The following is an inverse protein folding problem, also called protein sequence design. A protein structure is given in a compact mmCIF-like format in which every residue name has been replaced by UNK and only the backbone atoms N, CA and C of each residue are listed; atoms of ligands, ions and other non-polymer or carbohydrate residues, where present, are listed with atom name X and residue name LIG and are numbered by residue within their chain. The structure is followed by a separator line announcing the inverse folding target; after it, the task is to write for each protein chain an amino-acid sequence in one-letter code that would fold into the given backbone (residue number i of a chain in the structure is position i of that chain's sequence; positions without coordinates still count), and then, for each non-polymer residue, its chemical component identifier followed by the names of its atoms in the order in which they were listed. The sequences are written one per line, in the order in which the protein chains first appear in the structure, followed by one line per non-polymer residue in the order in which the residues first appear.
data_IF_845194441022
#
_entry.id   IF_845194441022
#
_cell.length_a   1.000
_cell.length_b   1.000
_cell.length_c   1.000
_cell.angle_alpha   90.00
_cell.angle_beta   90.00
_cell.angle_gamma   90.00
#
_symmetry.space_group_name_H-M   'P 1'
#
loop_
_entity.id
_entity.type
_entity.pdbx_description
1 polymer ?
#
# COMPACT_ATOMS: atom_id res chain seq x y z
N UNK A 1 -17.98 5.44 -12.07
CA UNK A 1 -17.41 3.94 -12.31
C UNK A 1 -15.93 3.95 -12.34
N UNK A 2 -14.72 3.90 -11.79
CA UNK A 2 -13.53 3.76 -12.40
C UNK A 2 -13.20 2.13 -11.79
N UNK A 3 -13.08 1.17 -12.98
CA UNK A 3 -13.19 -0.06 -13.06
C UNK A 3 -12.12 -0.12 -13.79
N UNK A 4 -10.70 -0.99 -13.27
CA UNK A 4 -9.82 -1.07 -14.26
C UNK A 4 -9.31 -2.61 -14.21
N UNK A 5 -8.77 -3.07 -15.26
CA UNK A 5 -8.78 -4.34 -15.85
C UNK A 5 -6.94 -4.55 -16.05
N UNK A 6 -6.70 -5.55 -15.63
CA UNK A 6 -5.54 -6.38 -15.97
C UNK A 6 -5.13 -7.38 -16.38
N UNK A 7 -4.50 -7.53 -17.77
CA UNK A 7 -4.67 -8.85 -18.38
C UNK A 7 -3.61 -9.37 -17.61
N UNK A 8 -3.42 -11.18 -17.13
CA UNK A 8 -1.96 -11.19 -16.61
C UNK A 8 -1.41 -12.06 -17.71
N UNK A 9 -2.24 -13.24 -18.91
CA UNK A 9 -1.71 -13.58 -19.70
C UNK A 9 -3.45 -13.85 -20.21
N UNK A 10 -3.22 -14.60 -21.37
CA UNK A 10 -4.71 -14.88 -22.36
C UNK A 10 -5.65 -16.11 -20.90
N UNK A 11 -5.05 -16.31 -20.42
CA UNK A 11 -6.27 -17.35 -19.27
C UNK A 11 -6.39 -15.97 -18.27
N UNK A 12 -5.44 -15.06 -17.74
CA UNK A 12 -6.16 -14.80 -16.24
C UNK A 12 -6.10 -13.03 -16.29
N UNK A 13 -7.15 -12.77 -15.66
CA UNK A 13 -7.56 -11.18 -15.55
C UNK A 13 -8.18 -10.95 -14.17
N UNK A 14 -6.81 -9.78 -13.80
CA UNK A 14 -7.22 -9.06 -12.80
C UNK A 14 -8.58 -7.81 -13.03
N UNK A 15 -9.59 -7.70 -12.07
CA UNK A 15 -10.43 -6.82 -12.55
C UNK A 15 -10.31 -6.20 -10.85
N UNK A 16 -10.46 -4.30 -10.78
CA UNK A 16 -10.87 -3.70 -9.49
C UNK A 16 -11.84 -2.87 -9.76
N UNK A 17 -12.69 -2.78 -9.28
CA UNK A 17 -13.93 -1.71 -8.67
C UNK A 17 -13.51 -1.12 -7.81
N UNK A 18 -13.05 -0.04 -7.68
CA UNK A 18 -12.65 0.99 -6.80
C UNK A 18 -13.73 1.61 -6.13
N UNK A 19 -14.65 1.71 -7.10
CA UNK A 19 -16.20 2.02 -6.12
C UNK A 19 -16.86 1.19 -5.25
N UNK A 20 -16.55 -0.40 -5.96
CA UNK A 20 -16.98 -1.26 -4.94
C UNK A 20 -16.38 -2.10 -4.04
N UNK A 21 -15.47 -1.40 -3.99
CA UNK A 21 -14.32 -2.62 -3.29
C UNK A 21 -13.92 -4.00 -3.85
N UNK A 22 -14.32 -3.95 -4.82
CA UNK A 22 -14.26 -5.60 -5.39
C UNK A 22 -12.87 -5.71 -6.16
N UNK A 23 -12.33 -6.46 -5.57
CA UNK A 23 -11.25 -7.23 -6.41
C UNK A 23 -11.01 -8.57 -6.72
N UNK A 24 -10.72 -9.20 -7.84
CA UNK A 24 -11.14 -10.71 -8.06
C UNK A 24 -10.31 -10.65 -8.86
N UNK A 25 -10.33 -12.32 -9.61
CA UNK A 25 -9.37 -13.02 -10.81
C UNK A 25 -10.55 -14.06 -11.89
N UNK A 26 -10.59 -13.02 -13.08
CA UNK A 26 -11.28 -14.28 -13.98
C UNK A 26 -10.64 -14.75 -14.49
N UNK A 27 -10.48 -16.17 -14.83
CA UNK A 27 -10.06 -17.36 -15.12
C UNK A 27 -10.88 -17.45 -17.02
N UNK A 28 -10.30 -17.40 -17.87
CA UNK A 28 -11.01 -17.57 -19.36
C UNK A 28 -12.44 -16.77 -19.07
N UNK A 29 -12.41 -15.78 -18.72
CA UNK A 29 -13.51 -14.79 -18.50
C UNK A 29 -14.43 -14.94 -17.50
N UNK A 30 -14.62 -15.84 -16.52
CA UNK A 30 -15.21 -16.51 -15.62
C UNK A 30 -14.64 -16.07 -14.24
N UNK A 31 -15.68 -15.83 -13.43
CA UNK A 31 -15.16 -15.21 -11.53
C UNK A 31 -14.07 -16.59 -11.39
N UNK A 32 -12.67 -16.55 -10.91
CA UNK A 32 -12.41 -17.16 -10.37
C UNK A 32 -11.87 -17.64 -9.07
N UNK A 33 -11.56 -16.59 -8.31
CA UNK A 33 -11.15 -15.95 -7.08
C UNK A 33 -11.47 -14.29 -6.37
N UNK A 34 -12.24 -14.44 -5.28
CA UNK A 34 -12.04 -13.13 -4.99
C UNK A 34 -10.76 -12.72 -4.40
N UNK A 35 -10.06 -12.03 -4.83
CA UNK A 35 -8.56 -11.33 -4.60
C UNK A 35 -8.83 -10.48 -2.96
N UNK A 36 -10.18 -10.11 -2.57
CA UNK A 36 -10.66 -9.74 -1.51
C UNK A 36 -10.51 -10.46 -0.39
N UNK A 37 -9.37 -10.19 1.20
CA UNK A 37 -9.60 -11.19 2.30
C UNK A 37 -8.21 -11.62 3.07
N UNK A 38 -7.79 -12.49 3.46
CA UNK A 38 -7.01 -12.37 4.30
C UNK A 38 -5.53 -12.34 3.24
N UNK A 39 -5.38 -12.12 2.00
CA UNK A 39 -3.94 -12.24 1.49
C UNK A 39 -4.44 -10.48 1.46
N UNK A 40 -5.19 -10.18 0.67
CA UNK A 40 -5.40 -8.78 0.69
C UNK A 40 -4.77 -8.09 1.69
N UNK A 41 -5.58 -8.34 3.03
CA UNK A 41 -5.15 -8.14 4.42
C UNK A 41 -3.42 -7.98 4.73
N UNK A 42 -3.25 -9.40 4.29
CA UNK A 42 -1.77 -9.50 4.57
C UNK A 42 -0.55 -8.48 3.99
N UNK A 43 -0.80 -8.82 2.86
CA UNK A 43 -0.05 -7.85 1.57
C UNK A 43 -0.53 -6.45 1.92
N UNK A 44 -1.54 -6.02 2.68
CA UNK A 44 -1.19 -4.08 2.53
C UNK A 44 -0.98 -3.89 4.27
N UNK A 45 -1.04 -5.12 4.98
CA UNK A 45 -0.31 -5.18 6.84
C UNK A 45 1.70 -4.66 6.68
N UNK A 46 2.19 -5.87 5.82
CA UNK A 46 3.66 -5.75 4.91
C UNK A 46 3.91 -4.53 4.55
N UNK A 47 3.18 -4.16 3.61
CA UNK A 47 3.21 -2.88 2.70
C UNK A 47 3.13 -2.22 3.68
N UNK A 48 2.73 -1.64 4.92
CA UNK A 48 2.21 -0.73 5.87
C UNK A 48 3.47 -0.65 6.52
N UNK A 49 3.66 -2.07 6.97
CA UNK A 49 5.22 -2.06 8.06
C UNK A 49 6.73 -1.87 6.77
N UNK A 50 6.67 -1.59 5.87
CA UNK A 50 8.24 -0.93 5.10
C UNK A 50 8.00 0.08 5.43
N UNK A 51 6.55 0.50 5.09
CA UNK A 51 6.41 2.26 4.97
C UNK A 51 6.53 2.78 6.07
N UNK A 52 6.10 2.37 7.42
CA UNK A 52 6.73 2.77 8.45
C UNK A 52 8.10 2.70 8.81
N UNK A 53 9.31 1.48 8.29
CA UNK A 53 9.95 1.31 8.73
C UNK A 53 11.05 2.74 7.42
N UNK A 54 10.55 2.59 6.38
CA UNK A 54 11.12 3.57 5.65
C UNK A 54 11.36 5.04 6.31
N UNK A 55 9.80 5.34 6.88
CA UNK A 55 9.47 6.55 7.70
C UNK A 55 10.43 7.22 9.10
N UNK A 56 10.47 6.03 9.87
CA UNK A 56 11.10 5.69 10.72
C UNK A 56 13.07 5.70 10.55
N UNK A 57 13.32 5.16 9.61
CA UNK A 57 14.54 5.11 8.89
C UNK A 57 15.37 6.77 8.68
N UNK A 58 14.40 7.29 8.24
CA UNK A 58 14.10 9.27 7.32
C UNK A 58 14.05 9.92 8.93
N UNK A 59 13.69 9.51 9.66
CA UNK A 59 12.82 10.25 11.06
C UNK A 59 14.46 10.02 11.90
N UNK A 60 15.70 9.30 11.28
CA UNK A 60 16.60 9.66 12.32
C UNK A 60 17.00 10.47 12.89
N UNK A 61 17.85 10.50 14.46
CA UNK A 61 17.53 11.71 14.92
C UNK A 61 18.47 12.51 15.00
N UNK A 62 19.35 12.37 14.16
CA UNK A 62 20.27 13.45 13.61
C UNK A 62 19.64 14.98 13.23
N UNK A 63 18.23 15.15 12.79
CA UNK A 63 17.30 15.96 12.09
C UNK A 63 16.86 16.47 13.08
N UNK A 64 16.91 16.09 14.68
CA UNK A 64 16.16 16.57 15.73
C UNK A 64 17.32 17.45 16.67
N UNK A 65 18.36 17.45 16.45
CA UNK A 65 19.37 17.99 17.07
C UNK A 65 19.53 19.36 16.93
N UNK A 66 19.51 19.98 15.51
CA UNK A 66 19.25 20.90 14.91
C UNK A 66 17.93 21.81 16.09
N UNK A 67 16.75 21.59 16.71
CA UNK A 67 15.93 22.16 17.31
C UNK A 67 16.15 22.42 18.89
N UNK A 68 17.11 21.90 19.29
CA UNK A 68 17.55 22.08 20.71
C UNK A 68 18.83 23.02 21.07
N UNK A 69 19.32 23.62 20.05
CA UNK A 69 20.10 24.76 20.25
C UNK A 69 20.04 25.89 20.25
N UNK A 70 18.69 26.11 19.50
CA UNK A 70 18.31 27.48 18.78
C UNK A 70 17.40 28.13 20.17
N UNK A 71 16.79 27.57 21.31
CA UNK A 71 16.33 27.81 22.29
C UNK A 71 17.28 28.60 23.74
N UNK A 72 18.66 28.40 23.19
CA UNK A 72 19.73 28.45 24.65
C UNK A 72 20.25 29.70 24.11
N UNK A 73 20.08 30.54 22.92
CA UNK A 73 20.79 32.01 22.54
C UNK A 73 19.68 32.93 22.25
N UNK A 74 19.26 33.04 23.41
CA UNK A 74 18.43 34.64 23.60
C UNK A 74 19.35 35.11 25.30
N UNK A 75 19.96 36.57 25.30
CA UNK A 75 20.68 36.77 26.38
C UNK A 75 19.23 37.38 27.43
#
# INVERSE_FOLDING_TARGET
MQEERVTVNEKYEIVIDWSKNIFKALRYGEEWRNLVGDNLILAMAYRIQELEQVVKDKISPSSLSSLSDESRRQP
#
